data_IF_321258087337
#
_entry.id   IF_321258087337
#
_cell.length_a   1.000
_cell.length_b   1.000
_cell.length_c   1.000
_cell.angle_alpha   90.00
_cell.angle_beta   90.00
_cell.angle_gamma   90.00
#
_symmetry.space_group_name_H-M   'P 1'
#
loop_
_entity.id
_entity.type
_entity.pdbx_description
1 polymer ?
#
# COMPACT_ATOMS: atom_id res chain seq x y z
N UNK A 1 22.01 -2.29 -36.62
CA UNK A 1 21.60 -3.35 -35.74
C UNK A 1 22.77 -3.39 -34.74
N UNK A 2 22.88 -2.95 -33.72
CA UNK A 2 23.43 -3.83 -32.84
C UNK A 2 22.99 -5.16 -32.00
N UNK A 3 23.53 -6.37 -31.77
CA UNK A 3 23.44 -7.42 -31.83
C UNK A 3 22.36 -7.44 -30.14
N UNK A 4 23.03 -6.59 -29.15
CA UNK A 4 21.86 -5.71 -28.02
C UNK A 4 20.29 -5.97 -28.58
N UNK A 5 20.21 -5.05 -29.66
CA UNK A 5 18.62 -4.90 -29.94
C UNK A 5 17.88 -6.34 -30.48
N UNK A 6 18.53 -6.72 -31.07
CA UNK A 6 18.19 -8.17 -31.65
C UNK A 6 17.40 -9.06 -30.61
N UNK A 7 18.57 -9.15 -29.15
CA UNK A 7 17.91 -9.62 -28.62
C UNK A 7 16.92 -9.52 -27.74
N UNK A 8 16.93 -8.19 -27.14
CA UNK A 8 15.90 -7.72 -26.43
C UNK A 8 14.58 -7.38 -27.27
N UNK A 9 14.89 -7.45 -28.34
CA UNK A 9 12.80 -7.93 -29.12
C UNK A 9 12.99 -9.29 -29.51
N UNK A 10 13.78 -10.24 -29.38
CA UNK A 10 13.31 -11.41 -29.15
C UNK A 10 12.54 -11.64 -27.80
N UNK A 11 13.18 -11.15 -26.94
CA UNK A 11 12.51 -11.79 -25.29
C UNK A 11 11.37 -11.06 -25.09
N UNK A 12 11.35 -9.33 -25.81
CA UNK A 12 9.93 -9.17 -25.72
C UNK A 12 8.58 -10.02 -26.60
N UNK A 13 9.12 -10.22 -27.52
CA UNK A 13 8.17 -10.98 -28.35
C UNK A 13 7.94 -12.53 -27.53
N UNK A 14 8.93 -13.30 -27.19
CA UNK A 14 8.87 -14.63 -26.14
C UNK A 14 8.08 -14.25 -25.23
N UNK A 15 8.06 -13.15 -24.03
CA UNK A 15 7.14 -12.66 -23.43
C UNK A 15 5.19 -12.19 -23.86
N UNK A 16 5.61 -11.53 -24.84
CA UNK A 16 4.20 -11.07 -25.66
C UNK A 16 3.71 -12.97 -25.88
N UNK A 17 4.32 -13.47 -26.33
CA UNK A 17 3.46 -14.78 -27.00
C UNK A 17 3.34 -15.63 -25.29
N UNK A 18 4.22 -15.61 -24.70
CA UNK A 18 3.69 -16.25 -23.45
C UNK A 18 2.48 -15.88 -23.13
N UNK A 19 2.57 -14.62 -22.32
CA UNK A 19 1.42 -13.52 -22.30
C UNK A 19 0.15 -14.46 -22.77
N UNK A 20 0.09 -14.26 -23.96
CA UNK A 20 -1.30 -15.08 -25.16
C UNK A 20 -1.47 -16.25 -24.85
N UNK A 21 -0.52 -16.92 -24.41
CA UNK A 21 -0.78 -18.48 -24.16
C UNK A 21 -1.57 -18.42 -22.75
N UNK A 22 -0.83 -17.87 -21.83
CA UNK A 22 -1.18 -17.54 -20.68
C UNK A 22 -3.30 -16.98 -20.48
N UNK A 23 -3.00 -16.26 -21.23
CA UNK A 23 -4.66 -15.33 -21.34
C UNK A 23 -5.55 -16.50 -22.19
N UNK A 24 -5.31 -17.26 -23.37
CA UNK A 24 -5.78 -18.34 -24.10
C UNK A 24 -5.89 -19.65 -22.93
N UNK A 25 -5.36 -19.70 -22.16
CA UNK A 25 -5.72 -20.81 -21.14
C UNK A 25 -7.03 -20.54 -20.20
N UNK A 26 -7.30 -19.41 -20.10
CA UNK A 26 -8.38 -18.84 -18.98
C UNK A 26 -8.18 -18.42 -17.99
N UNK A 27 -6.50 -18.35 -17.60
CA UNK A 27 -6.33 -17.39 -16.47
C UNK A 27 -6.17 -16.26 -16.90
N UNK A 28 -6.99 -15.74 -15.66
CA UNK A 28 -7.80 -14.22 -15.32
C UNK A 28 -6.56 -13.03 -15.68
N UNK A 29 -7.01 -12.36 -16.59
CA UNK A 29 -6.15 -11.20 -17.05
C UNK A 29 -6.18 -10.08 -15.46
N UNK A 30 -5.93 -10.48 -14.58
CA UNK A 30 -5.12 -9.23 -13.00
C UNK A 30 -5.12 -8.10 -13.29
N UNK A 31 -4.00 -8.19 -14.17
CA UNK A 31 -3.15 -6.57 -14.28
C UNK A 31 -4.00 -5.98 -15.18
N UNK A 32 -5.20 -6.39 -16.37
CA UNK A 32 -5.98 -5.34 -16.65
C UNK A 32 -6.74 -4.57 -16.31
N UNK A 33 -7.42 -5.61 -14.87
CA UNK A 33 -8.85 -5.59 -14.05
C UNK A 33 -8.16 -4.25 -13.06
N UNK A 34 -6.96 -4.16 -12.54
CA UNK A 34 -6.10 -3.51 -11.95
C UNK A 34 -5.42 -2.42 -12.06
N UNK A 35 -5.20 -2.08 -13.59
CA UNK A 35 -5.19 -0.86 -14.13
C UNK A 35 -6.35 -0.40 -14.43
N UNK A 36 -7.51 -0.62 -14.84
CA UNK A 36 -8.78 -0.26 -14.71
C UNK A 36 -9.46 -0.11 -13.52
N UNK A 37 -9.33 -0.59 -12.03
CA UNK A 37 -9.97 0.07 -11.34
C UNK A 37 -9.12 0.83 -10.97
N UNK A 38 -7.45 0.66 -11.20
CA UNK A 38 -6.58 2.56 -10.20
C UNK A 38 -6.89 3.55 -11.32
N UNK A 39 -7.20 3.26 -12.38
CA UNK A 39 -7.66 4.67 -13.09
C UNK A 39 -9.09 5.01 -12.92
N UNK A 40 -10.13 3.82 -12.43
CA UNK A 40 -11.60 4.55 -12.24
C UNK A 40 -11.68 5.23 -10.88
N UNK A 41 -10.55 4.67 -10.08
CA UNK A 41 -10.36 5.25 -8.45
C UNK A 41 -9.48 6.48 -8.26
N UNK A 42 -8.33 6.63 -9.46
CA UNK A 42 -8.06 8.15 -9.62
C UNK A 42 -8.81 8.99 -10.07
N UNK A 43 -10.01 8.81 -11.17
CA UNK A 43 -11.16 9.67 -11.58
C UNK A 43 -11.62 9.93 -10.25
N UNK A 44 -12.46 9.38 -9.46
CA UNK A 44 -12.88 9.58 -8.14
C UNK A 44 -12.42 10.51 -7.19
N UNK A 45 -10.81 10.36 -6.71
CA UNK A 45 -9.95 10.76 -6.63
C UNK A 45 -10.01 12.69 -6.71
N UNK A 46 -9.91 12.60 -8.44
CA UNK A 46 -10.03 14.00 -8.99
C UNK A 46 -11.23 14.52 -8.74
N UNK A 47 -12.23 13.78 -8.87
CA UNK A 47 -13.74 14.70 -8.95
C UNK A 47 -14.00 14.85 -7.53
N UNK A 48 -13.48 14.18 -6.36
CA UNK A 48 -13.63 14.85 -5.24
C UNK A 48 -12.84 15.96 -5.03
N UNK A 49 -11.37 15.86 -5.62
CA UNK A 49 -10.56 17.12 -5.65
C UNK A 49 -10.95 18.23 -6.22
N UNK A 50 -11.91 18.43 -7.50
CA UNK A 50 -13.03 19.53 -8.74
C UNK A 50 -13.76 20.12 -7.72
N UNK A 51 -14.56 18.94 -7.07
CA UNK A 51 -15.79 19.56 -5.97
C UNK A 51 -15.53 20.32 -5.38
N UNK A 52 -14.22 19.90 -4.84
CA UNK A 52 -13.47 20.99 -3.47
C UNK A 52 -13.00 22.43 -4.00
N UNK A 53 -13.64 23.44 -3.47
CA UNK A 53 -13.27 24.96 -4.00
C UNK A 53 -13.05 24.98 -5.55
N UNK A 54 -13.87 24.13 -6.27
CA UNK A 54 -14.02 24.40 -7.65
C UNK A 54 -12.40 24.34 -8.46
N UNK A 55 -11.24 23.61 -7.96
CA UNK A 55 -10.15 23.50 -8.04
C UNK A 55 -10.27 22.52 -9.73
N UNK A 56 -8.65 23.68 -10.19
CA UNK A 56 -8.95 22.98 -11.44
C UNK A 56 -8.58 21.08 -11.51
N UNK A 57 -8.62 20.56 -12.70
CA UNK A 57 -8.34 19.36 -12.53
C UNK A 57 -6.95 18.92 -12.37
N UNK A 58 -6.80 17.78 -11.66
CA UNK A 58 -5.07 17.72 -11.53
C UNK A 58 -4.77 16.26 -13.12
N UNK A 59 -3.70 16.63 -13.08
CA UNK A 59 -3.32 15.59 -14.38
C UNK A 59 -2.02 15.23 -13.73
N UNK A 60 -1.28 15.51 -12.60
CA UNK A 60 -0.74 14.78 -12.02
C UNK A 60 -1.16 13.90 -10.65
N UNK A 61 -0.59 12.41 -10.28
CA UNK A 61 -1.44 11.85 -9.21
C UNK A 61 0.04 10.94 -8.90
N UNK A 62 1.31 11.22 -9.29
CA UNK A 62 2.34 10.43 -9.01
C UNK A 62 2.57 10.05 -8.07
N UNK A 63 2.55 11.08 -6.63
CA UNK A 63 2.33 11.33 -5.33
C UNK A 63 1.15 10.39 -4.75
N UNK A 64 0.24 9.84 -5.26
CA UNK A 64 -1.11 9.03 -4.68
C UNK A 64 -0.76 8.05 -4.76
N UNK A 65 -1.02 7.08 -3.70
CA UNK A 65 -1.14 5.76 -3.98
C UNK A 65 -2.56 5.66 -3.84
N UNK A 66 -3.45 4.43 -4.48
CA UNK A 66 -4.53 4.08 -4.62
C UNK A 66 -4.37 2.88 -4.17
N UNK A 67 -5.21 2.27 -3.13
CA UNK A 67 -5.31 0.81 -3.26
C UNK A 67 -6.83 0.55 -2.71
N UNK A 68 -7.07 -0.77 -3.50
CA UNK A 68 -8.31 -1.09 -3.46
C UNK A 68 -9.11 -2.60 -2.97
N UNK A 69 -9.87 -2.43 -1.92
CA UNK A 69 -10.29 -3.95 -1.32
C UNK A 69 -11.20 -4.64 -2.19
N UNK A 70 -11.39 -5.69 -2.61
CA UNK A 70 -12.63 -6.77 -2.73
C UNK A 70 -12.43 -7.56 -2.20
N UNK A 71 -13.76 -8.18 -1.42
CA UNK A 71 -14.19 -8.80 -0.60
C UNK A 71 -13.95 -10.44 -1.19
N UNK A 72 -14.30 -10.39 -2.71
CA UNK A 72 -14.64 -11.97 -3.54
C UNK A 72 -13.36 -11.62 -4.63
N UNK A 73 -12.12 -11.74 -4.07
CA UNK A 73 -11.29 -12.69 -5.01
C UNK A 73 -11.23 -13.87 -6.09
N UNK A 74 -12.13 -14.71 -5.75
CA UNK A 74 -12.55 -15.92 -6.54
C UNK A 74 -13.71 -15.87 -7.08
N UNK A 75 -14.71 -15.00 -6.83
CA UNK A 75 -15.44 -14.75 -7.94
C UNK A 75 -14.60 -14.63 -9.25
N UNK A 76 -15.43 -14.84 -10.43
CA UNK A 76 -14.73 -15.04 -11.72
C UNK A 76 -14.65 -12.98 -12.15
N UNK A 77 -13.66 -13.11 -12.72
CA UNK A 77 -12.82 -11.22 -12.95
C UNK A 77 -14.79 -10.75 -13.67
N UNK A 78 -15.32 -10.06 -12.70
CA UNK A 78 -16.27 -9.45 -12.89
C UNK A 78 -15.56 -8.04 -13.34
N UNK A 79 -15.70 -7.69 -14.71
CA UNK A 79 -14.88 -6.39 -15.15
C UNK A 79 -15.40 -5.29 -14.08
N UNK A 80 -14.38 -4.36 -13.57
CA UNK A 80 -15.13 -3.46 -13.12
C UNK A 80 -15.90 -2.54 -13.38
N UNK A 81 -16.63 -2.94 -14.87
CA UNK A 81 -17.78 -2.51 -15.22
C UNK A 81 -18.66 -2.00 -14.47
N UNK A 82 -18.74 -0.69 -13.80
CA UNK A 82 -19.38 0.33 -13.47
C UNK A 82 -20.46 0.45 -12.41
N UNK A 83 -19.54 0.16 -11.49
CA UNK A 83 -19.26 0.41 -10.14
C UNK A 83 -19.33 1.96 -9.86
N UNK A 84 -20.17 2.33 -9.26
CA UNK A 84 -20.25 3.44 -8.74
C UNK A 84 -20.59 3.22 -7.10
N UNK A 85 -19.64 2.75 -6.87
CA UNK A 85 -19.78 2.07 -5.54
C UNK A 85 -18.59 1.65 -4.83
N UNK A 86 -17.57 2.80 -5.00
CA UNK A 86 -16.18 2.33 -4.24
C UNK A 86 -16.86 3.32 -2.99
N UNK A 87 -16.46 3.27 -1.93
CA UNK A 87 -16.42 3.35 -0.65
C UNK A 87 -14.93 3.95 -0.25
N UNK A 88 -14.61 5.32 -0.11
CA UNK A 88 -13.65 5.67 0.47
C UNK A 88 -13.50 5.08 1.97
N UNK A 89 -12.41 4.40 2.48
CA UNK A 89 -11.90 3.75 3.50
C UNK A 89 -11.40 4.67 4.56
N UNK A 90 -10.45 5.12 3.94
CA UNK A 90 -9.17 6.18 4.22
C UNK A 90 -8.47 7.12 3.72
N UNK A 91 -8.06 7.83 4.48
CA UNK A 91 -6.87 8.79 3.68
C UNK A 91 -6.06 8.62 4.51
N UNK A 92 -4.44 8.07 3.91
CA UNK A 92 -3.51 7.72 4.65
C UNK A 92 -2.24 8.82 4.16
N UNK A 93 -1.39 9.62 5.39
CA UNK A 93 0.03 10.61 4.44
C UNK A 93 0.98 9.63 5.07
N UNK A 94 2.39 9.86 4.28
CA UNK A 94 3.15 9.43 4.80
C UNK A 94 4.31 10.11 5.79
N UNK A 95 4.51 9.58 6.71
CA UNK A 95 4.94 10.70 7.94
C UNK A 95 6.36 10.28 8.15
N UNK A 96 7.82 10.86 7.28
CA UNK A 96 8.70 10.47 7.74
C UNK A 96 9.21 10.00 8.71
N UNK A 97 8.74 10.47 9.89
CA UNK A 97 9.24 10.06 11.42
C UNK A 97 8.41 9.35 12.54
N UNK A 98 6.99 9.00 11.88
CA UNK A 98 6.41 7.81 12.23
C UNK A 98 7.04 6.81 12.45
N UNK A 99 7.04 5.92 13.54
CA UNK A 99 7.39 4.99 13.85
C UNK A 99 7.35 3.60 13.55
N UNK A 100 7.93 2.40 13.31
CA UNK A 100 7.49 0.90 12.57
C UNK A 100 8.44 0.15 14.38
N UNK A 101 7.31 -0.50 14.60
CA UNK A 101 7.58 -1.33 15.82
C UNK A 101 7.59 -2.47 15.69
N UNK A 102 8.51 -3.29 16.09
CA UNK A 102 8.43 -4.81 16.09
C UNK A 102 8.49 -5.12 17.76
N UNK A 103 7.38 -6.12 17.88
CA UNK A 103 6.89 -6.65 19.25
C UNK A 103 6.46 -8.23 18.58
N UNK A 104 6.72 -8.84 19.89
CA UNK A 104 6.50 -10.12 20.32
C UNK A 104 5.21 -10.45 19.97
N UNK A 105 5.03 -11.61 19.20
CA UNK A 105 3.97 -12.16 18.94
C UNK A 105 3.07 -12.99 19.77
N UNK A 106 1.98 -13.69 19.35
CA UNK A 106 1.05 -14.49 20.54
C UNK A 106 1.68 -15.56 21.12
N UNK A 107 3.06 -15.61 21.48
CA UNK A 107 3.72 -16.40 22.74
C UNK A 107 4.16 -15.22 23.69
N UNK A 108 4.08 -14.47 23.34
CA UNK A 108 4.92 -13.24 24.15
C UNK A 108 6.04 -12.89 24.44
N UNK A 109 7.03 -13.81 23.88
CA UNK A 109 8.50 -13.94 23.64
C UNK A 109 8.94 -12.79 22.78
N UNK A 110 10.27 -12.29 22.96
CA UNK A 110 11.23 -12.00 21.62
C UNK A 110 11.48 -12.92 20.60
N UNK A 111 11.80 -12.82 19.64
CA UNK A 111 12.14 -14.21 18.41
C UNK A 111 11.52 -16.07 18.82
N UNK A 112 12.49 -16.50 19.00
CA UNK A 112 11.74 -17.87 19.33
C UNK A 112 11.79 -18.04 20.83
N UNK A 113 10.94 -18.68 21.13
CA UNK A 113 10.60 -19.18 22.89
C UNK A 113 11.81 -20.15 23.12
N UNK A 114 13.09 -19.46 24.47
CA UNK A 114 13.52 -20.18 25.07
C UNK A 114 15.34 -20.39 23.64
N UNK A 115 14.72 -19.80 22.94
CA UNK A 115 16.08 -19.71 22.10
C UNK A 115 16.84 -18.04 22.04
N UNK A 116 18.36 -18.63 22.22
CA UNK A 116 19.39 -17.03 22.29
C UNK A 116 19.21 -17.23 20.19
N UNK A 117 18.32 -16.42 20.00
CA UNK A 117 18.44 -16.24 18.36
C UNK A 117 19.92 -14.86 17.83
N UNK A 118 20.24 -14.33 19.06
CA UNK A 118 21.37 -13.36 18.40
C UNK A 118 22.80 -13.55 18.70
N UNK A 119 22.78 -14.74 19.63
CA UNK A 119 23.72 -15.72 19.98
C UNK A 119 24.89 -14.78 21.33
N UNK A 120 23.97 -13.99 22.25
CA UNK A 120 24.56 -12.94 23.15
C UNK A 120 24.81 -13.61 24.54
N UNK A 121 24.02 -14.62 24.67
CA UNK A 121 24.01 -16.07 26.04
C UNK A 121 22.63 -15.06 26.64
N UNK A 122 21.50 -14.05 26.32
CA UNK A 122 20.55 -14.06 27.00
C UNK A 122 19.40 -14.52 26.00
N UNK A 123 18.29 -14.73 26.92
CA UNK A 123 17.33 -15.85 26.14
C UNK A 123 15.95 -14.26 26.08
N UNK A 124 15.07 -14.57 25.34
CA UNK A 124 13.94 -14.09 25.33
C UNK A 124 14.24 -12.58 25.39
N UNK A 125 15.44 -12.23 24.62
CA UNK A 125 15.41 -10.55 24.78
C UNK A 125 15.42 -9.49 23.85
N UNK A 126 14.83 -8.53 23.99
CA UNK A 126 14.27 -7.58 23.11
C UNK A 126 15.35 -7.18 22.06
N UNK A 127 16.82 -7.44 21.70
CA UNK A 127 17.57 -7.90 20.77
C UNK A 127 17.35 -8.60 19.70
N UNK A 128 16.55 -10.29 20.32
CA UNK A 128 15.93 -10.94 19.44
C UNK A 128 15.22 -11.06 18.25
N UNK A 129 13.91 -9.61 18.89
CA UNK A 129 12.90 -9.23 17.85
C UNK A 129 13.06 -9.16 16.60
N UNK A 130 12.03 -10.02 16.06
CA UNK A 130 12.30 -10.12 14.07
C UNK A 130 13.22 -10.86 14.07
N UNK A 131 13.52 -12.15 14.78
CA UNK A 131 14.24 -13.44 14.35
C UNK A 131 13.52 -13.98 13.57
N UNK A 132 14.49 -14.59 12.27
CA UNK A 132 13.61 -15.22 11.14
C UNK A 132 12.87 -17.05 12.04
N UNK A 133 11.45 -16.56 11.20
CA UNK A 133 10.52 -17.83 11.30
C UNK A 133 10.09 -17.37 13.17
N UNK A 134 10.13 -16.31 13.67
CA UNK A 134 9.62 -16.42 14.70
C UNK A 134 8.07 -15.96 14.66
N UNK A 135 7.09 -15.43 15.97
CA UNK A 135 6.19 -14.92 15.52
C UNK A 135 5.56 -13.36 15.80
N UNK A 136 6.80 -13.15 15.86
CA UNK A 136 6.98 -11.71 15.94
C UNK A 136 6.38 -11.19 14.94
N UNK A 137 5.71 -9.44 15.43
CA UNK A 137 5.56 -8.68 14.15
C UNK A 137 5.22 -7.22 14.20
N UNK A 138 5.29 -6.41 13.52
CA UNK A 138 5.33 -5.38 13.35
C UNK A 138 4.37 -4.48 13.24
N UNK A 139 4.47 -3.26 13.95
CA UNK A 139 3.12 -2.33 14.58
C UNK A 139 3.64 -0.92 14.03
N UNK A 140 2.55 -0.75 13.42
CA UNK A 140 2.34 0.54 12.82
C UNK A 140 1.58 1.50 13.48
N UNK A 141 0.88 3.25 13.01
CA UNK A 141 -0.09 3.80 13.37
C UNK A 141 -0.94 3.67 12.86
N UNK A 142 -1.09 2.90 12.00
CA UNK A 142 -2.83 2.14 11.31
C UNK A 142 -3.18 0.85 11.53
N UNK A 143 -2.14 0.66 12.72
CA UNK A 143 -2.62 -0.65 13.18
C UNK A 143 -3.23 -0.87 14.68
N UNK A 144 -4.52 -1.52 14.82
CA UNK A 144 -5.36 -1.50 16.15
C UNK A 144 -5.00 -1.09 17.20
N UNK A 145 -3.57 -2.45 17.25
CA UNK A 145 -2.94 -2.59 18.50
C UNK A 145 -1.91 -1.26 18.97
N UNK A 146 -1.71 -0.44 17.97
CA UNK A 146 -0.44 0.48 17.76
C UNK A 146 -0.44 1.03 19.47
N UNK A 147 -2.07 1.68 19.81
CA UNK A 147 -2.22 2.55 20.71
C UNK A 147 -1.73 2.27 21.89
N UNK A 148 -1.91 0.36 22.31
CA UNK A 148 -1.93 -0.25 23.43
C UNK A 148 -0.42 -0.96 23.36
N UNK A 149 0.73 -0.49 22.29
CA UNK A 149 2.08 -0.95 22.46
C UNK A 149 2.52 -0.29 23.64
N UNK A 150 3.28 -1.51 24.85
CA UNK A 150 3.97 -1.35 26.05
C UNK A 150 5.53 -0.73 25.07
N UNK A 151 6.62 0.14 25.06
CA UNK A 151 7.18 0.40 24.44
C UNK A 151 8.54 -0.33 25.48
N UNK A 152 8.24 -0.89 26.71
CA UNK A 152 9.16 -1.51 27.70
C UNK A 152 9.21 -3.22 26.84
N UNK A 153 8.20 -3.47 25.78
CA UNK A 153 8.06 -4.79 25.57
C UNK A 153 8.58 -4.67 24.05
N UNK A 154 9.21 -3.77 23.34
CA UNK A 154 9.19 -3.78 21.76
C UNK A 154 10.32 -2.44 21.59
N UNK A 155 10.63 -2.44 20.31
CA UNK A 155 11.99 -1.38 19.45
C UNK A 155 11.16 -1.18 18.18
N UNK A 156 11.86 -0.03 18.27
CA UNK A 156 11.40 0.62 16.48
C UNK A 156 12.69 0.19 15.56
N UNK A 157 11.96 -0.20 14.46
CA UNK A 157 13.03 -1.23 13.90
C UNK A 157 12.91 -0.01 12.28
N UNK A 158 12.30 0.98 12.52
CA UNK A 158 11.94 1.95 11.12
C UNK A 158 11.54 2.86 11.54
N UNK A 159 11.63 4.14 10.59
CA UNK A 159 11.09 5.33 10.59
C UNK A 159 10.82 5.69 9.21
N UNK A 160 9.03 6.57 9.16
CA UNK A 160 9.10 6.60 7.90
C UNK A 160 7.75 5.24 7.52
N UNK A 161 6.38 5.59 8.15
CA UNK A 161 5.12 5.12 7.75
C UNK A 161 3.79 5.83 6.62
N UNK A 162 2.81 5.21 6.81
CA UNK A 162 1.59 5.73 6.42
C UNK A 162 0.93 6.15 7.84
N UNK A 163 -0.07 7.21 8.08
CA UNK A 163 -0.05 7.22 8.96
C UNK A 163 -1.78 8.30 8.78
N UNK A 164 -3.04 7.93 9.66
CA UNK A 164 -4.36 8.42 9.50
C UNK A 164 -4.26 9.64 9.19
N UNK A 165 -4.91 10.69 8.18
CA UNK A 165 -5.43 11.58 7.93
C UNK A 165 -6.28 12.09 6.94
N UNK A 166 -6.77 12.88 6.91
CA UNK A 166 -8.15 13.47 6.20
C UNK A 166 -8.26 14.06 4.92
N UNK A 167 -9.40 13.90 4.55
CA UNK A 167 -9.52 14.80 3.41
C UNK A 167 -9.31 16.06 2.99
N UNK A 168 -9.45 16.81 4.18
CA UNK A 168 -9.08 18.31 4.19
C UNK A 168 -8.18 18.51 3.93
N UNK A 169 -7.47 17.80 4.67
CA UNK A 169 -5.59 18.13 5.25
C UNK A 169 -4.95 17.05 4.05
N UNK A 170 -5.57 16.54 3.06
CA UNK A 170 -4.92 16.18 1.69
C UNK A 170 -5.14 17.28 0.94
N UNK A 171 -6.20 17.90 0.78
CA UNK A 171 -6.56 18.79 -0.48
C UNK A 171 -6.38 20.05 0.04
N UNK A 172 -6.20 20.59 1.44
CA UNK A 172 -4.96 21.86 1.98
C UNK A 172 -3.89 21.66 1.80
N UNK A 173 -3.28 20.59 1.58
CA UNK A 173 -1.62 20.30 1.38
C UNK A 173 -1.42 20.52 -0.16
N UNK A 174 -2.14 19.50 -0.47
CA UNK A 174 -1.78 19.30 -2.29
C UNK A 174 -2.44 20.89 -3.00
N UNK A 175 -3.19 21.97 -2.48
CA UNK A 175 -3.49 23.11 -2.87
C UNK A 175 -2.58 24.23 -2.59
N UNK A 176 -1.58 24.00 -1.64
CA UNK A 176 -0.53 24.78 -1.14
C UNK A 176 0.90 24.15 -1.99
N UNK A 177 0.78 23.31 -2.84
CA UNK A 177 2.28 22.31 -3.02
C UNK A 177 1.96 22.75 -4.65
N UNK A 178 0.77 23.23 -5.50
CA UNK A 178 0.77 23.84 -6.65
C UNK A 178 1.63 24.69 -6.75
N UNK A 179 1.89 25.67 -5.90
CA UNK A 179 2.12 27.01 -5.47
C UNK A 179 3.54 27.03 -5.61
N UNK A 180 4.40 25.98 -5.84
CA UNK A 180 5.84 25.75 -5.01
C UNK A 180 6.73 24.66 -6.01
N UNK A 181 6.75 24.61 -7.03
CA UNK A 181 6.93 23.30 -7.83
C UNK A 181 8.46 22.97 -8.10
N UNK A 182 9.33 23.84 -6.96
CA UNK A 182 11.16 23.48 -7.09
C UNK A 182 11.18 22.40 -5.61
N UNK A 183 9.91 21.70 -4.73
CA UNK A 183 10.25 20.60 -3.87
C UNK A 183 9.40 19.24 -3.99
N UNK A 184 9.91 19.24 -5.60
CA UNK A 184 8.47 18.01 -5.80
C UNK A 184 9.32 16.20 -5.16
N UNK A 185 10.50 16.35 -5.10
CA UNK A 185 10.98 15.40 -3.84
C UNK A 185 10.90 15.25 -2.84
N UNK A 186 10.58 16.51 -1.76
CA UNK A 186 9.70 16.37 -0.93
C UNK A 186 7.84 16.43 -0.80
N UNK A 187 7.26 15.77 -1.53
CA UNK A 187 5.87 15.77 -1.66
C UNK A 187 5.51 14.51 -0.85
N UNK A 188 4.86 14.89 0.24
CA UNK A 188 4.23 14.05 0.80
C UNK A 188 3.83 12.93 -0.04
N UNK A 189 3.93 11.78 0.28
CA UNK A 189 3.41 10.75 -0.17
C UNK A 189 1.73 10.07 0.16
N UNK A 190 0.63 10.39 -0.31
CA UNK A 190 -0.47 9.97 -0.01
C UNK A 190 -0.83 8.71 -0.80
N UNK A 191 -1.77 7.91 0.24
CA UNK A 191 -2.23 7.15 -0.03
C UNK A 191 -3.91 7.32 0.42
N UNK A 192 -5.01 6.69 -0.61
CA UNK A 192 -6.53 6.59 -0.30
C UNK A 192 -6.80 4.72 -0.89
N UNK A 193 -7.79 4.39 0.29
CA UNK A 193 -7.71 3.42 0.79
C UNK A 193 -9.45 3.41 -0.05
N UNK A 194 -9.94 2.13 -1.05
CA UNK A 194 -10.93 2.24 -1.31
C UNK A 194 -11.65 0.84 -0.97
N UNK A 195 -12.99 0.38 -0.83
CA UNK A 195 -13.45 -0.50 -0.58
C UNK A 195 -14.65 -0.45 -1.68
N UNK A 196 -14.73 -1.97 -1.91
CA UNK A 196 -15.96 -2.13 -3.22
C UNK A 196 -17.36 -1.74 -2.01
N UNK A 197 -18.39 -1.60 -2.37
CA UNK A 197 -19.65 -1.63 -1.34
C UNK A 197 -20.40 -2.69 -0.90
N UNK A 198 -20.16 -4.00 -1.80
CA UNK A 198 -20.55 -4.78 -2.16
C UNK A 198 -19.91 -5.76 -1.03
N UNK A 199 -18.62 -5.43 -0.55
CA UNK A 199 -17.45 -6.05 0.58
C UNK A 199 -18.05 -5.71 1.53
N UNK A 200 -18.50 -4.29 2.08
CA UNK A 200 -19.01 -3.20 3.23
C UNK A 200 -20.05 -3.79 3.85
N UNK A 201 -20.44 -5.04 3.42
CA UNK A 201 -22.14 -5.26 3.84
C UNK A 201 -21.89 -6.52 4.36
N UNK A 202 -20.74 -7.42 4.22
CA UNK A 202 -20.25 -8.42 4.91
C UNK A 202 -19.27 -8.65 6.17
N UNK A 203 -18.73 -7.44 6.85
CA UNK A 203 -17.85 -7.27 7.73
C UNK A 203 -18.45 -7.14 9.15
#
# INVERSE_FOLDING_TARGET
MSRGNVWTLALVLAGCIWRGLWLSAGVADRTSVADTTRAELLNQVNDAWTQNRNLPRSTDWNDVQVLAFFTDATASPRPVAGSSKWQLESVQRFDPDAAVWIVSGPDGKPGWDGWDDNQDGTVDDLGELGAAWSDDHCLTPLDPDFEQLDPSNARIINRGTFVLSDKQTFMAERSGSLTDASNLSKQPRWRWTFSDQAASVAR
#
